data_IF_316126333980
#
_entry.id   IF_316126333980
#
_cell.length_a   1.000
_cell.length_b   1.000
_cell.length_c   1.000
_cell.angle_alpha   90.00
_cell.angle_beta   90.00
_cell.angle_gamma   90.00
#
_symmetry.space_group_name_H-M   'P 1'
#
loop_
_entity.id
_entity.type
_entity.pdbx_description
1 polymer ?
#
# COMPACT_ATOMS: atom_id res chain seq x y z
N UNK A 1 -0.84 58.71 -30.33
CA UNK A 1 -1.10 58.73 -29.20
C UNK A 1 -0.55 56.87 -29.19
N UNK A 2 0.23 56.39 -28.34
CA UNK A 2 0.89 55.32 -28.25
C UNK A 2 0.00 55.06 -26.68
N UNK A 3 -0.64 53.62 -26.27
CA UNK A 3 -1.40 53.24 -25.68
C UNK A 3 -0.63 52.44 -24.94
N UNK A 4 -0.17 52.58 -23.69
CA UNK A 4 1.15 51.48 -23.15
C UNK A 4 -0.25 50.54 -22.14
N UNK A 5 0.08 49.26 -22.75
CA UNK A 5 -0.93 48.30 -21.97
C UNK A 5 0.07 48.24 -20.41
N UNK A 6 -0.55 48.08 -19.47
CA UNK A 6 -0.44 48.14 -18.62
C UNK A 6 0.16 46.32 -18.28
N UNK A 7 1.38 46.73 -17.32
CA UNK A 7 2.30 45.38 -17.49
C UNK A 7 1.13 45.12 -15.61
N UNK A 8 0.62 43.68 -15.68
CA UNK A 8 0.25 42.88 -14.92
C UNK A 8 1.87 42.59 -14.01
N UNK A 9 1.98 43.36 -13.39
CA UNK A 9 3.12 42.88 -11.79
C UNK A 9 2.71 41.12 -11.41
N UNK A 10 3.20 40.31 -11.76
CA UNK A 10 3.36 39.38 -10.92
C UNK A 10 4.27 38.88 -9.74
N UNK A 11 3.87 38.94 -8.55
CA UNK A 11 4.56 38.52 -7.78
C UNK A 11 5.79 38.04 -8.28
N UNK A 12 6.69 37.77 -7.98
CA UNK A 12 7.86 36.87 -8.18
C UNK A 12 7.77 35.68 -7.36
N UNK A 13 8.07 34.58 -7.89
CA UNK A 13 7.93 32.86 -7.08
C UNK A 13 8.63 32.57 -6.04
N UNK A 14 8.95 33.73 -5.31
CA UNK A 14 10.14 33.70 -4.34
C UNK A 14 9.18 33.59 -2.50
N UNK A 15 7.81 33.75 -2.70
CA UNK A 15 7.00 33.92 -1.57
C UNK A 15 6.40 32.32 -1.25
N UNK A 16 6.50 31.21 -1.63
CA UNK A 16 5.66 30.33 -1.07
C UNK A 16 7.23 29.78 -0.47
N UNK A 17 7.14 30.11 1.50
CA UNK A 17 8.41 29.75 2.42
C UNK A 17 7.29 28.30 2.45
N UNK A 18 9.16 27.81 2.45
CA UNK A 18 9.13 25.89 3.12
C UNK A 18 9.19 25.41 1.72
N UNK A 19 9.36 25.55 0.19
CA UNK A 19 9.50 25.18 -0.93
C UNK A 19 10.93 25.51 -1.25
N UNK A 20 12.05 24.52 -1.31
CA UNK A 20 13.15 24.10 -1.83
C UNK A 20 13.12 23.97 -3.07
N UNK A 21 14.50 24.00 -4.19
CA UNK A 21 14.65 23.64 -5.28
C UNK A 21 13.47 24.16 -6.43
N UNK A 22 12.73 25.56 -6.35
CA UNK A 22 11.75 25.82 -7.36
C UNK A 22 12.24 26.63 -8.32
N UNK A 23 13.61 26.53 -8.37
CA UNK A 23 13.87 26.58 -10.55
C UNK A 23 13.61 25.10 -11.36
N UNK A 24 12.86 25.58 -12.22
CA UNK A 24 12.12 24.37 -13.19
C UNK A 24 13.59 24.01 -13.90
N UNK A 25 14.07 22.57 -14.20
CA UNK A 25 14.82 22.67 -15.26
C UNK A 25 15.01 23.79 -16.11
N UNK A 26 16.02 23.83 -17.58
CA UNK A 26 16.05 25.27 -18.40
C UNK A 26 15.05 24.46 -19.53
N UNK A 27 14.98 23.38 -19.93
CA UNK A 27 14.22 22.78 -20.62
C UNK A 27 12.78 23.00 -20.28
N UNK A 28 12.29 23.28 -19.13
CA UNK A 28 10.76 23.75 -18.96
C UNK A 28 10.43 24.86 -18.56
N UNK A 29 11.44 26.28 -18.83
CA UNK A 29 11.48 27.47 -18.38
C UNK A 29 9.71 28.16 -19.34
N UNK A 30 9.21 27.89 -20.07
CA UNK A 30 8.45 28.07 -21.25
C UNK A 30 6.58 27.67 -20.42
N UNK A 31 6.85 26.85 -19.18
CA UNK A 31 5.74 26.31 -18.76
C UNK A 31 5.32 27.49 -17.86
N UNK A 32 4.20 27.70 -17.89
CA UNK A 32 3.46 29.00 -17.01
C UNK A 32 2.85 28.03 -15.71
N UNK A 33 3.69 28.18 -14.23
CA UNK A 33 3.51 27.49 -13.02
C UNK A 33 2.20 28.65 -12.06
N UNK A 34 2.12 29.64 -12.58
CA UNK A 34 1.60 30.91 -11.90
C UNK A 34 -0.04 30.48 -11.46
N UNK A 35 -0.84 29.72 -12.14
CA UNK A 35 -2.06 29.08 -11.95
C UNK A 35 -1.85 28.14 -10.67
N UNK A 36 -0.89 27.61 -11.19
CA UNK A 36 -0.52 26.40 -10.03
C UNK A 36 -0.37 27.05 -8.12
N UNK A 37 0.80 27.91 -8.18
CA UNK A 37 0.89 28.65 -7.19
C UNK A 37 -0.02 29.74 -6.53
N UNK A 38 -1.03 30.18 -7.65
CA UNK A 38 -2.09 31.35 -6.70
C UNK A 38 -3.15 29.97 -6.51
N UNK A 39 -3.03 28.77 -6.90
CA UNK A 39 -4.35 28.00 -6.50
C UNK A 39 -4.15 27.60 -5.05
N UNK A 40 -2.32 26.73 -5.04
CA UNK A 40 -1.80 26.76 -4.21
C UNK A 40 -1.96 27.25 -2.78
N UNK A 41 -1.73 29.07 -3.26
CA UNK A 41 -2.12 29.93 -1.56
C UNK A 41 -3.70 30.10 -1.74
N UNK A 42 -4.56 30.14 -2.24
CA UNK A 42 -5.43 29.86 -2.02
C UNK A 42 -6.30 28.68 -1.51
N UNK A 43 -5.53 27.29 -1.18
CA UNK A 43 -5.95 26.88 -0.34
C UNK A 43 -5.33 26.47 1.15
N UNK A 44 -4.09 27.52 1.01
CA UNK A 44 -3.49 27.51 3.05
C UNK A 44 -3.85 28.47 2.98
N UNK A 45 -4.69 29.54 2.93
CA UNK A 45 -5.33 30.77 3.00
C UNK A 45 -6.89 30.47 3.17
N UNK A 46 -7.39 29.79 2.32
CA UNK A 46 -9.14 29.62 2.59
C UNK A 46 -9.67 28.57 2.81
N UNK A 47 -8.75 27.59 3.38
CA UNK A 47 -8.92 26.01 3.58
C UNK A 47 -9.63 26.13 5.11
N UNK A 48 -10.66 25.36 5.26
CA UNK A 48 -11.63 25.38 6.40
C UNK A 48 -10.62 24.95 7.50
N UNK A 49 -9.88 23.52 7.66
CA UNK A 49 -9.17 23.68 8.66
C UNK A 49 -7.70 23.34 8.08
N UNK A 50 -7.32 24.44 8.15
CA UNK A 50 -6.03 24.81 8.12
C UNK A 50 -4.76 23.83 8.85
N UNK A 51 -5.45 23.56 10.23
CA UNK A 51 -4.18 22.25 10.62
C UNK A 51 -3.95 20.88 10.08
N UNK A 52 -4.94 20.67 9.10
CA UNK A 52 -4.68 19.42 8.61
C UNK A 52 -3.85 19.52 7.17
N UNK A 53 -3.54 20.59 6.76
CA UNK A 53 -2.61 20.95 5.44
C UNK A 53 -1.38 20.88 5.56
N UNK A 54 -0.78 19.39 4.89
CA UNK A 54 0.29 19.18 4.26
C UNK A 54 0.84 19.07 3.28
N UNK A 55 1.91 19.75 3.63
CA UNK A 55 2.91 20.38 2.18
C UNK A 55 3.04 19.49 1.11
N UNK A 56 3.68 18.54 2.31
CA UNK A 56 4.07 17.73 1.13
C UNK A 56 3.03 16.96 0.40
N UNK A 57 2.17 16.77 1.08
CA UNK A 57 0.75 15.27 0.51
C UNK A 57 0.33 16.16 -0.47
N UNK A 58 -0.10 17.57 -0.24
CA UNK A 58 -0.03 18.25 -1.18
C UNK A 58 1.03 18.62 -2.20
N UNK A 59 2.29 18.21 -2.49
CA UNK A 59 3.23 18.04 -3.74
C UNK A 59 2.88 16.95 -4.42
N UNK A 60 2.70 15.71 -2.94
CA UNK A 60 2.57 14.27 -3.93
C UNK A 60 1.44 14.16 -4.88
N UNK A 61 0.32 14.97 -3.73
CA UNK A 61 -1.48 14.85 -5.23
C UNK A 61 -1.21 15.63 -6.32
N UNK A 62 0.33 16.88 -6.13
CA UNK A 62 -0.13 17.57 -7.34
C UNK A 62 0.63 16.76 -8.36
N UNK A 63 1.84 16.02 -7.96
CA UNK A 63 2.01 15.26 -9.16
C UNK A 63 1.63 13.83 -9.20
N UNK A 64 0.70 13.17 -8.44
CA UNK A 64 -0.20 12.34 -8.86
C UNK A 64 -1.02 12.99 -9.80
N UNK A 65 -1.93 14.23 -9.64
CA UNK A 65 -2.62 14.81 -10.86
C UNK A 65 -1.86 15.05 -12.50
N UNK A 66 -0.79 15.23 -12.07
CA UNK A 66 0.23 15.60 -13.40
C UNK A 66 -0.03 13.72 -14.14
N UNK A 67 0.59 12.95 -13.39
CA UNK A 67 0.60 11.49 -14.20
C UNK A 67 -1.06 10.67 -14.59
N UNK A 68 -2.18 11.13 -13.66
CA UNK A 68 -3.32 10.77 -14.35
C UNK A 68 -3.85 11.65 -15.33
N UNK A 69 -3.40 12.82 -15.44
CA UNK A 69 -3.64 14.13 -17.20
C UNK A 69 -2.68 13.19 -18.35
N UNK A 70 -2.27 12.31 -17.87
CA UNK A 70 -1.94 11.45 -19.44
C UNK A 70 -2.98 10.39 -19.51
N UNK A 71 -4.07 9.81 -19.25
CA UNK A 71 -5.06 9.38 -18.95
C UNK A 71 -4.43 8.01 -19.12
N UNK A 72 -3.30 7.46 -19.05
CA UNK A 72 -2.43 6.18 -19.09
C UNK A 72 -2.81 5.31 -17.71
N UNK A 73 -3.48 4.56 -17.57
CA UNK A 73 -3.86 3.84 -16.34
C UNK A 73 -2.69 3.08 -15.79
N UNK A 74 -1.90 2.57 -16.49
CA UNK A 74 -0.52 2.19 -15.96
C UNK A 74 0.45 3.50 -15.28
N UNK A 75 0.48 4.45 -15.37
CA UNK A 75 1.31 5.45 -15.66
C UNK A 75 0.69 6.21 -14.17
N UNK A 76 1.33 5.42 -13.08
CA UNK A 76 1.31 5.84 -11.84
C UNK A 76 2.70 6.08 -10.46
N UNK A 77 1.93 7.38 -10.31
CA UNK A 77 3.26 8.08 -8.83
C UNK A 77 2.73 7.17 -7.93
N UNK A 78 4.24 7.03 -7.27
CA UNK A 78 3.48 6.62 -5.88
C UNK A 78 5.13 7.46 -5.12
N UNK A 79 4.12 8.08 -3.80
CA UNK A 79 4.94 8.65 -2.42
C UNK A 79 5.90 7.47 -2.07
N UNK A 80 7.29 8.29 -1.52
CA UNK A 80 8.20 6.80 -1.19
C UNK A 80 7.74 5.93 -0.08
N UNK A 81 7.31 6.18 0.20
CA UNK A 81 6.57 5.35 1.40
C UNK A 81 5.39 4.30 0.52
N UNK A 82 4.78 4.63 -0.28
CA UNK A 82 3.79 3.77 -0.65
C UNK A 82 5.01 2.79 -2.26
N UNK A 83 5.84 3.56 -2.90
CA UNK A 83 7.03 3.08 -3.20
C UNK A 83 7.93 1.71 -2.79
N UNK A 84 8.28 1.91 -1.30
CA UNK A 84 8.48 0.73 -0.72
C UNK A 84 7.69 -0.36 -0.44
N UNK A 85 6.49 -0.33 -0.07
CA UNK A 85 5.06 -0.79 -0.25
C UNK A 85 5.28 -1.78 -1.37
N UNK A 86 4.86 -1.30 -2.53
CA UNK A 86 4.72 -1.35 -3.84
C UNK A 86 5.91 -2.19 -4.29
N UNK A 87 7.25 -2.26 -3.93
CA UNK A 87 8.32 -3.22 -4.31
C UNK A 87 8.37 -4.02 -3.59
N UNK A 88 7.51 -4.13 -1.80
CA UNK A 88 7.81 -5.21 -1.08
C UNK A 88 6.71 -6.68 -1.60
N UNK A 89 5.50 -5.78 -2.52
CA UNK A 89 4.47 -6.50 -2.71
C UNK A 89 4.54 -7.05 -4.13
N UNK A 90 6.13 -6.72 -5.19
CA UNK A 90 6.35 -7.05 -6.27
C UNK A 90 7.37 -8.64 -5.99
N UNK A 91 8.17 -8.26 -4.99
CA UNK A 91 9.18 -9.64 -4.22
C UNK A 91 8.39 -10.18 -3.44
N UNK A 92 6.92 -10.42 -3.16
CA UNK A 92 6.21 -11.34 -2.79
C UNK A 92 6.10 -11.48 -1.15
N UNK A 93 6.88 -10.59 -0.45
CA UNK A 93 7.55 -10.45 0.94
C UNK A 93 7.22 -8.89 1.62
N UNK A 94 6.74 -8.91 2.51
CA UNK A 94 7.00 -7.87 3.10
C UNK A 94 7.10 -7.75 5.06
N UNK A 95 7.40 -6.80 5.77
CA UNK A 95 7.86 -6.45 7.12
C UNK A 95 6.28 -6.67 7.67
N UNK A 96 5.60 -7.25 8.63
CA UNK A 96 4.43 -7.24 8.93
C UNK A 96 4.31 -8.27 10.45
N UNK A 97 3.19 -8.90 10.39
CA UNK A 97 2.64 -9.57 11.80
C UNK A 97 1.92 -10.84 11.12
N UNK A 98 2.04 -10.96 9.45
CA UNK A 98 1.27 -12.24 9.59
C UNK A 98 -0.05 -12.83 9.76
N UNK A 99 -1.06 -11.60 9.08
CA UNK A 99 -2.35 -11.32 9.16
C UNK A 99 -3.09 -11.07 7.81
N UNK A 100 -4.52 -11.53 7.66
CA UNK A 100 -4.97 -10.92 6.57
C UNK A 100 -6.31 -10.11 7.70
N UNK A 101 -6.08 -9.02 7.40
CA UNK A 101 -7.30 -8.03 7.78
C UNK A 101 -8.12 -7.65 6.52
N UNK A 102 -9.34 -7.04 7.21
CA UNK A 102 -10.35 -6.09 6.51
C UNK A 102 -11.45 -5.37 7.52
N UNK A 103 -12.43 -4.35 6.91
CA UNK A 103 -13.50 -4.24 7.86
C UNK A 103 -14.40 -4.98 7.50
N UNK A 104 -14.97 -5.45 8.80
CA UNK A 104 -16.53 -6.20 9.03
C UNK A 104 -17.02 -5.24 9.83
N UNK A 105 -18.65 -4.81 9.73
CA UNK A 105 -19.66 -4.16 10.19
C UNK A 105 -18.89 -3.00 10.67
N UNK A 106 -18.23 -2.18 9.82
CA UNK A 106 -17.57 -0.99 10.12
C UNK A 106 -16.38 -0.78 11.01
N UNK A 107 -15.95 -2.20 11.45
CA UNK A 107 -14.65 -2.26 12.61
C UNK A 107 -13.39 -3.33 11.81
N UNK A 108 -12.48 -2.81 12.03
CA UNK A 108 -11.13 -3.25 11.47
C UNK A 108 -10.82 -4.73 12.31
N UNK A 109 -11.10 -6.33 11.50
CA UNK A 109 -10.84 -7.18 12.05
C UNK A 109 -10.04 -8.06 11.62
N UNK A 110 -9.68 -8.92 12.75
CA UNK A 110 -8.57 -9.98 11.04
C UNK A 110 -9.46 -11.33 11.09
N UNK A 111 -9.21 -10.98 9.33
CA UNK A 111 -9.93 -11.82 8.71
C UNK A 111 -9.30 -13.50 9.03
N UNK A 112 -7.75 -13.94 9.09
CA UNK A 112 -7.04 -14.84 9.54
C UNK A 112 -5.54 -14.41 9.84
N UNK A 113 -5.33 -14.98 11.02
CA UNK A 113 -3.68 -14.85 11.19
C UNK A 113 -3.20 -16.37 10.03
N UNK A 114 -2.05 -15.97 9.42
CA UNK A 114 -1.40 -16.93 8.53
C UNK A 114 -0.83 -17.65 9.55
N UNK A 115 -0.23 -19.18 9.20
CA UNK A 115 0.32 -19.90 10.17
C UNK A 115 1.41 -19.82 10.04
N UNK A 116 1.98 -20.41 11.24
CA UNK A 116 3.28 -19.85 11.51
C UNK A 116 3.91 -18.59 11.63
N UNK A 117 2.97 -17.45 11.43
CA UNK A 117 3.34 -15.77 10.89
C UNK A 117 2.90 -15.37 12.89
N UNK A 118 4.34 -14.20 13.10
CA UNK A 118 4.14 -13.75 14.58
C UNK A 118 2.26 -13.54 15.08
N UNK A 119 1.58 -12.50 14.43
CA UNK A 119 -0.17 -13.09 14.73
C UNK A 119 -0.71 -14.14 15.33
N UNK A 120 -0.39 -15.35 14.54
CA UNK A 120 -0.43 -16.64 15.29
C UNK A 120 -0.12 -17.26 16.00
N UNK A 121 1.43 -16.81 16.44
CA UNK A 121 1.95 -17.53 17.72
C UNK A 121 1.78 -16.59 18.33
N UNK A 122 1.29 -15.20 19.19
CA UNK A 122 0.97 -14.36 19.66
C UNK A 122 -0.51 -14.43 20.14
N UNK A 123 -0.85 -15.37 19.87
CA UNK A 123 -2.75 -15.54 19.62
C UNK A 123 -3.72 -15.04 19.44
N UNK A 124 -3.56 -14.58 18.15
CA UNK A 124 -4.67 -14.00 17.45
C UNK A 124 -5.30 -14.53 16.64
N UNK A 125 -6.47 -14.18 16.49
CA UNK A 125 -7.38 -15.26 16.01
C UNK A 125 -8.34 -14.72 14.88
N UNK A 126 -9.47 -15.24 14.18
CA UNK A 126 -10.02 -14.81 13.22
C UNK A 126 -11.17 -14.61 13.80
N UNK A 127 -11.65 -13.31 13.29
CA UNK A 127 -12.89 -12.29 13.92
C UNK A 127 -12.02 -11.57 15.25
N UNK A 128 -10.77 -11.53 15.50
CA UNK A 128 -10.96 -10.28 16.67
C UNK A 128 -10.71 -8.89 15.54
N UNK A 129 -11.26 -7.94 16.77
CA UNK A 129 -11.62 -6.56 16.34
C UNK A 129 -10.40 -6.24 16.75
N UNK A 130 -9.75 -5.31 15.96
CA UNK A 130 -8.62 -4.38 16.05
C UNK A 130 -9.12 -3.20 16.29
N UNK A 131 -8.56 -2.31 17.75
CA UNK A 131 -9.41 -1.55 18.07
C UNK A 131 -8.26 -0.21 17.89
N UNK A 132 -7.24 -0.37 18.15
CA UNK A 132 -6.13 0.53 18.61
C UNK A 132 -4.76 -0.33 17.75
N UNK A 133 -4.03 0.79 16.59
CA UNK A 133 -2.93 0.26 16.08
C UNK A 133 -1.53 1.08 16.98
N UNK A 134 -0.60 1.07 18.30
CA UNK A 134 0.01 1.94 18.45
C UNK A 134 -1.03 2.81 19.32
N UNK A 135 -1.39 3.71 19.21
CA UNK A 135 -1.70 4.67 20.07
C UNK A 135 -3.17 5.52 19.48
N UNK A 136 -3.15 4.64 18.30
CA UNK A 136 -4.12 5.22 17.27
C UNK A 136 -5.36 4.68 17.14
N UNK A 137 -6.43 5.30 17.26
CA UNK A 137 -7.98 4.10 17.61
C UNK A 137 -7.94 4.37 16.35
N UNK A 138 -8.68 2.59 15.77
CA UNK A 138 -8.94 2.39 14.72
C UNK A 138 -10.52 2.78 13.90
N UNK A 139 -11.08 3.14 14.42
CA UNK A 139 -12.61 3.85 14.00
C UNK A 139 -13.07 4.05 13.00
N UNK A 140 -11.68 5.24 12.82
CA UNK A 140 -12.01 6.24 11.59
C UNK A 140 -10.75 5.94 10.54
N UNK A 141 -10.16 4.56 11.06
CA UNK A 141 -8.83 4.98 9.54
C UNK A 141 -9.33 4.04 8.37
N UNK A 142 -9.25 4.10 7.68
CA UNK A 142 -9.35 3.37 5.96
C UNK A 142 -8.22 2.12 6.38
N UNK A 143 -8.58 1.13 5.73
CA UNK A 143 -8.02 -0.35 5.98
C UNK A 143 -6.52 -0.22 5.11
N UNK A 144 -6.24 0.54 3.84
CA UNK A 144 -5.04 0.25 3.94
C UNK A 144 -3.98 1.55 4.83
N UNK A 145 -4.09 2.28 5.73
CA UNK A 145 -3.71 2.59 6.03
C UNK A 145 -3.58 2.08 7.66
N UNK A 146 -4.75 1.43 8.34
CA UNK A 146 -4.30 0.56 9.05
C UNK A 146 -3.60 -0.38 8.61
N UNK A 147 -3.17 -1.04 7.39
CA UNK A 147 -2.38 -2.09 7.16
C UNK A 147 -1.09 -1.46 6.81
N UNK A 148 -0.78 -0.18 6.73
CA UNK A 148 0.40 0.56 6.52
C UNK A 148 1.35 0.52 7.96
N UNK A 149 -0.09 1.15 9.02
CA UNK A 149 0.67 1.17 10.28
C UNK A 149 0.90 -0.42 10.79
N UNK A 150 0.18 -1.33 10.65
CA UNK A 150 0.87 -2.44 10.89
C UNK A 150 2.11 -3.32 10.37
N UNK A 151 2.24 -3.26 9.03
CA UNK A 151 3.32 -3.10 8.17
C UNK A 151 4.60 -1.80 8.84
N UNK A 152 5.47 -2.62 8.79
CA UNK A 152 6.86 -1.81 9.02
C UNK A 152 8.30 -2.82 8.59
N UNK A 153 9.26 -2.07 9.16
CA UNK A 153 10.85 -2.83 9.18
C UNK A 153 11.11 -4.37 10.02
N UNK A 154 11.08 -4.98 9.66
CA UNK A 154 11.36 -6.13 10.21
C UNK A 154 12.25 -6.31 12.14
N UNK A 155 11.90 -6.84 12.85
CA UNK A 155 12.24 -6.95 14.00
C UNK A 155 11.79 -5.38 15.02
N UNK A 156 10.96 -4.55 14.16
CA UNK A 156 10.26 -3.34 14.71
C UNK A 156 8.82 -4.27 15.56
N UNK A 157 8.41 -3.15 16.66
CA UNK A 157 7.17 -3.71 17.17
C UNK A 157 5.90 -3.01 16.98
N UNK A 158 4.96 -3.69 16.84
CA UNK A 158 3.72 -3.20 16.79
C UNK A 158 2.69 -3.23 17.91
N UNK A 159 2.02 -2.57 18.64
CA UNK A 159 1.21 -3.04 19.61
C UNK A 159 -0.56 -2.54 18.95
N UNK A 160 -1.02 -3.87 19.52
CA UNK A 160 -2.62 -4.04 18.72
C UNK A 160 -3.49 -4.52 19.91
N UNK A 161 -4.58 -3.45 20.19
CA UNK A 161 -5.74 -3.58 21.42
C UNK A 161 -6.74 -4.52 20.26
N UNK A 162 -6.53 -5.44 21.23
CA UNK A 162 -7.77 -6.50 20.38
C UNK A 162 -9.09 -6.87 21.36
N UNK A 163 -10.01 -6.75 20.77
CA UNK A 163 -11.06 -7.82 21.43
C UNK A 163 -11.68 -8.36 20.62
N UNK A 164 -11.30 -10.02 21.51
CA UNK A 164 -12.29 -11.11 20.88
C UNK A 164 -13.75 -11.42 21.55
N UNK A 165 -14.68 -12.12 20.93
CA UNK A 165 -15.91 -12.24 21.39
C UNK A 165 -15.80 -13.43 22.18
N UNK A 166 -16.64 -12.96 23.81
CA UNK A 166 -16.07 -13.82 25.37
C UNK A 166 -14.97 -12.98 25.50
N UNK A 167 -14.14 -11.88 25.63
CA UNK A 167 -13.44 -11.46 26.60
C UNK A 167 -14.17 -10.83 27.24
N UNK A 168 -13.92 -10.47 28.28
CA UNK A 168 -14.46 -9.29 29.18
C UNK A 168 -13.96 -7.73 29.58
N UNK A 169 -12.87 -7.54 28.68
CA UNK A 169 -12.04 -6.38 27.99
C UNK A 169 -11.13 -6.89 26.85
N UNK A 170 -10.70 -5.46 26.27
CA UNK A 170 -9.95 -5.56 25.74
C UNK A 170 -8.59 -6.18 25.84
N UNK A 171 -7.64 -6.59 25.56
CA UNK A 171 -6.08 -6.71 25.75
C UNK A 171 -5.18 -6.49 24.52
N UNK A 172 -4.15 -5.66 25.15
CA UNK A 172 -2.80 -5.33 24.40
C UNK A 172 -2.36 -6.70 24.01
N UNK A 173 -1.70 -6.70 22.64
CA UNK A 173 -0.74 -7.86 21.71
C UNK A 173 0.31 -6.51 21.60
N UNK A 174 1.68 -6.91 21.86
CA UNK A 174 2.88 -6.44 21.59
C UNK A 174 3.54 -7.73 20.35
N UNK A 175 3.52 -7.29 18.99
CA UNK A 175 3.84 -8.29 18.11
C UNK A 175 5.28 -7.88 17.49
N UNK A 176 6.16 -8.50 17.47
CA UNK A 176 7.83 -8.03 16.46
C UNK A 176 7.36 -8.71 15.78
N UNK A 177 7.50 -7.32 14.27
CA UNK A 177 7.36 -7.76 13.01
C UNK A 177 8.13 -8.70 12.42
N UNK A 178 7.99 -9.73 10.97
CA UNK A 178 8.98 -10.64 10.94
C UNK A 178 8.73 -10.55 9.09
N UNK A 179 9.34 -11.07 8.37
CA UNK A 179 9.17 -10.73 6.83
C UNK A 179 8.23 -12.04 6.70
N UNK A 180 7.52 -11.69 6.54
CA UNK A 180 6.37 -12.16 5.96
C UNK A 180 5.85 -12.37 4.10
N UNK A 181 5.86 -13.85 3.80
CA UNK A 181 5.75 -14.06 2.31
C UNK A 181 4.66 -14.82 2.23
N UNK A 182 4.42 -14.15 0.95
CA UNK A 182 3.04 -14.26 0.54
C UNK A 182 2.71 -15.46 -0.35
N UNK A 183 2.03 -16.58 -0.06
CA UNK A 183 2.18 -17.75 -0.64
C UNK A 183 1.62 -17.53 -1.96
N UNK A 184 2.46 -17.34 -2.57
CA UNK A 184 1.46 -16.88 -4.45
C UNK A 184 1.55 -18.56 -5.10
N UNK A 185 2.11 -19.41 -4.63
CA UNK A 185 1.36 -20.83 -5.71
C UNK A 185 0.81 -21.53 -4.35
N UNK A 186 0.47 -22.59 -4.79
CA UNK A 186 0.27 -24.25 -4.05
C UNK A 186 -0.07 -25.51 -4.83
N UNK A 187 0.19 -26.33 -4.60
CA UNK A 187 -0.02 -27.78 -5.34
C UNK A 187 -0.39 -28.37 -4.49
N UNK A 188 -1.42 -29.25 -5.38
CA UNK A 188 -2.62 -29.99 -4.75
C UNK A 188 -2.48 -31.40 -5.59
N UNK A 189 -2.18 -32.94 -5.20
CA UNK A 189 -2.56 -33.93 -5.81
C UNK A 189 -3.81 -34.14 -5.73
N UNK A 190 -4.84 -34.67 -6.70
CA UNK A 190 -6.12 -34.92 -6.22
C UNK A 190 -6.29 -36.04 -6.19
N UNK A 191 -6.95 -36.94 -6.31
CA UNK A 191 -7.51 -38.32 -5.11
C UNK A 191 -8.28 -39.03 -7.15
N UNK A 192 -8.13 -38.29 -7.80
CA UNK A 192 -8.51 -38.93 -9.43
C UNK A 192 -6.62 -39.00 -10.30
N UNK A 193 -5.91 -38.57 -9.36
CA UNK A 193 -4.66 -38.35 -10.10
C UNK A 193 -4.22 -37.18 -10.96
N UNK A 194 -4.65 -35.88 -10.74
CA UNK A 194 -4.33 -34.57 -11.64
C UNK A 194 -3.55 -34.11 -10.33
N UNK A 195 -2.87 -33.40 -11.03
CA UNK A 195 -2.11 -32.88 -10.06
C UNK A 195 -2.54 -31.00 -10.78
N UNK A 196 -2.28 -30.39 -9.42
CA UNK A 196 -3.18 -28.65 -10.01
C UNK A 196 -2.02 -27.89 -9.39
N UNK A 197 -1.31 -27.09 -10.00
CA UNK A 197 -1.11 -25.74 -9.65
C UNK A 197 -1.53 -24.26 -9.52
N UNK A 198 -1.98 -24.06 -7.98
CA UNK A 198 -2.51 -22.82 -8.50
C UNK A 198 -1.47 -21.53 -8.36
N UNK A 199 -1.78 -20.65 -9.07
CA UNK A 199 -0.73 -19.54 -8.80
C UNK A 199 -1.69 -18.22 -8.71
N UNK A 200 -2.01 -17.33 -7.65
CA UNK A 200 -2.43 -16.55 -7.52
C UNK A 200 -2.31 -15.27 -7.56
N UNK A 201 -0.54 -15.53 -7.44
CA UNK A 201 0.01 -13.59 -8.43
C UNK A 201 1.28 -13.71 -9.28
N UNK A 202 1.16 -13.12 -10.00
CA UNK A 202 2.84 -13.16 -10.44
C UNK A 202 3.49 -12.26 -10.09
N UNK A 203 4.23 -12.58 -8.94
CA UNK A 203 5.46 -11.55 -8.23
C UNK A 203 7.15 -12.38 -8.72
N UNK A 204 7.70 -11.64 -8.52
CA UNK A 204 9.43 -11.54 -8.45
C UNK A 204 9.52 -13.04 -8.84
N UNK A 205 9.26 -13.79 -7.97
CA UNK A 205 9.66 -15.13 -7.55
C UNK A 205 8.76 -16.26 -7.77
N UNK A 206 7.95 -15.62 -9.26
CA UNK A 206 6.88 -16.53 -9.33
C UNK A 206 7.38 -17.81 -10.35
N UNK A 207 8.45 -16.86 -10.99
CA UNK A 207 8.96 -18.27 -11.66
C UNK A 207 9.81 -19.30 -11.19
N UNK A 208 10.18 -19.09 -10.47
CA UNK A 208 11.11 -19.90 -9.11
C UNK A 208 9.99 -20.65 -8.86
N UNK A 209 9.18 -20.19 -7.95
CA UNK A 209 8.24 -21.01 -7.46
C UNK A 209 7.42 -22.13 -8.38
N UNK A 210 7.17 -21.44 -9.54
CA UNK A 210 6.64 -22.06 -10.67
C UNK A 210 7.67 -23.42 -11.37
N UNK A 211 8.69 -23.44 -11.46
CA UNK A 211 10.02 -24.59 -11.61
C UNK A 211 9.86 -25.53 -10.65
N UNK A 212 9.62 -24.86 -8.70
CA UNK A 212 9.60 -25.80 -7.76
C UNK A 212 8.42 -26.83 -8.26
N UNK A 213 7.37 -26.20 -8.13
CA UNK A 213 5.86 -26.73 -8.56
C UNK A 213 6.06 -27.86 -10.16
N UNK A 214 6.81 -27.76 -10.91
CA UNK A 214 6.90 -28.33 -11.81
C UNK A 214 7.87 -29.53 -11.76
N UNK A 215 8.62 -29.60 -10.51
CA UNK A 215 9.87 -30.76 -10.30
C UNK A 215 8.29 -31.13 -9.67
N UNK A 216 7.71 -30.85 -8.66
CA UNK A 216 6.74 -31.55 -7.61
C UNK A 216 5.71 -32.52 -8.27
N UNK A 217 5.64 -31.79 -9.49
CA UNK A 217 4.58 -32.78 -10.82
C UNK A 217 5.44 -33.71 -10.95
N UNK A 218 6.73 -33.87 -11.61
CA UNK A 218 7.19 -34.60 -11.94
C UNK A 218 7.62 -35.68 -11.23
N UNK A 219 7.86 -35.25 -9.79
CA UNK A 219 7.93 -36.78 -8.41
C UNK A 219 6.82 -37.09 -8.87
N UNK A 220 5.48 -35.90 -8.48
CA UNK A 220 4.07 -36.98 -7.83
C UNK A 220 3.64 -38.76 -8.77
N UNK A 221 4.02 -38.32 -9.97
CA UNK A 221 3.48 -39.45 -11.16
C UNK A 221 2.65 -39.43 -11.58
N UNK A 222 2.19 -37.66 -11.85
CA UNK A 222 0.42 -37.37 -11.89
C UNK A 222 0.44 -37.26 -13.27
N UNK A 223 0.00 -38.25 -14.66
CA UNK A 223 0.27 -37.56 -15.81
C UNK A 223 -0.66 -36.38 -16.20
N UNK A 224 -1.43 -35.27 -15.81
CA UNK A 224 -2.35 -34.42 -16.17
C UNK A 224 -2.61 -33.64 -14.99
N UNK A 225 -2.08 -32.35 -15.66
CA UNK A 225 -1.82 -31.30 -14.67
C UNK A 225 -2.71 -30.25 -15.43
N UNK A 226 -3.31 -29.53 -14.09
CA UNK A 226 -4.14 -28.19 -14.30
C UNK A 226 -3.48 -26.78 -13.55
N UNK A 227 -2.83 -26.29 -14.69
CA UNK A 227 -2.89 -24.40 -13.90
C UNK A 227 -3.97 -23.64 -13.69
N UNK A 228 -4.16 -22.92 -12.76
CA UNK A 228 -5.50 -22.65 -12.01
C UNK A 228 -5.17 -21.21 -11.90
N UNK A 229 -5.45 -20.73 -12.59
CA UNK A 229 -5.14 -18.77 -12.50
C UNK A 229 -6.23 -17.92 -12.05
N UNK A 230 -7.50 -18.86 -12.01
CA UNK A 230 -8.53 -18.16 -11.32
C UNK A 230 -8.46 -17.03 -9.73
N UNK A 231 -8.93 -15.92 -10.24
CA UNK A 231 -8.32 -14.72 -9.34
C UNK A 231 -6.84 -13.98 -9.27
N UNK A 232 -6.23 -14.67 -10.04
CA UNK A 232 -4.96 -14.22 -10.20
C UNK A 232 -5.11 -12.05 -11.04
N UNK A 233 -4.88 -11.36 -10.05
CA UNK A 233 -5.05 -10.17 -11.00
C UNK A 233 -3.95 -9.60 -11.97
N UNK A 234 -3.20 -10.62 -12.46
CA UNK A 234 -2.13 -10.41 -12.87
C UNK A 234 -0.27 -10.47 -12.07
N UNK A 235 0.20 -9.11 -12.08
CA UNK A 235 1.47 -8.57 -11.64
C UNK A 235 2.75 -8.45 -12.49
N UNK A 236 3.74 -8.90 -11.67
CA UNK A 236 5.23 -8.84 -12.73
C UNK A 236 5.33 -9.78 -14.25
N UNK A 237 5.65 -8.97 -14.64
CA UNK A 237 6.23 -9.47 -15.98
C UNK A 237 7.50 -9.60 -16.41
#
# INVERSE_FOLDING_TARGET
>A
RSGEAGATHRPPAEYVLGITNQKPPEQFQNTDFGLFWEAWQRLEEKYVDRAKIDRQKMVYGAIQGLAQSLKDPYTQFFPPAETKQFQEDIRGSFGGIGAEIGIRKGVLTVIAPLKGNPAERAGIKAADSILKINDTPTADLALEEAVRMIRGEVGTKVRLLIFHEGMSKPKEYTITRETIRIVILTTEKRPDGIFVIKLNEFTENAASEFRKAMQEFADSRSQKLILDLRNNPGGYL
#
